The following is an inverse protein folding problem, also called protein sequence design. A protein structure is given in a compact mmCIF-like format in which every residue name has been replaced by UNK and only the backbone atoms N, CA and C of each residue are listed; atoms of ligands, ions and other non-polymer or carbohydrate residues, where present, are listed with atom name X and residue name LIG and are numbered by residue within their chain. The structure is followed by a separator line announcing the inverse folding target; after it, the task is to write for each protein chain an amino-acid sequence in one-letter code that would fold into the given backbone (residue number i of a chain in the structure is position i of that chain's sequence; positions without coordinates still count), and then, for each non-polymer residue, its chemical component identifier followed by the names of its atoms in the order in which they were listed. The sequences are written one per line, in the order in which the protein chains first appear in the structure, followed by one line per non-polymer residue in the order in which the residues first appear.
data_IF_407910162497
#
_entry.id   IF_407910162497
#
_cell.length_a   1.000
_cell.length_b   1.000
_cell.length_c   1.000
_cell.angle_alpha   90.00
_cell.angle_beta   90.00
_cell.angle_gamma   90.00
#
_symmetry.space_group_name_H-M   'P 1'
#
loop_
_entity.id
_entity.type
_entity.pdbx_description
1 polymer ?
#
# COMPACT_ATOMS: atom_id res chain seq x y z
N UNK A 1 -41.38 -10.68 39.59
CA UNK A 1 -41.53 -9.74 38.63
C UNK A 1 -40.19 -9.05 38.25
N UNK A 2 -39.46 -9.49 37.30
CA UNK A 2 -37.73 -8.71 36.50
C UNK A 2 -38.76 -7.32 36.70
N UNK A 3 -37.48 -6.81 37.20
CA UNK A 3 -37.19 -4.78 37.03
C UNK A 3 -36.86 -4.44 36.01
N UNK A 4 -37.68 -4.33 34.77
CA UNK A 4 -37.10 -3.57 33.69
C UNK A 4 -36.86 -2.59 33.67
N UNK A 5 -35.52 -2.37 34.03
CA UNK A 5 -34.85 -1.28 34.14
C UNK A 5 -34.93 -0.15 32.79
N UNK A 6 -34.90 0.89 32.60
CA UNK A 6 -34.88 1.34 31.61
C UNK A 6 -34.02 1.09 30.50
N UNK A 7 -34.71 0.70 29.15
CA UNK A 7 -33.29 -0.02 28.38
C UNK A 7 -32.34 0.99 28.43
N UNK A 8 -31.45 0.38 27.87
CA UNK A 8 -30.57 1.10 28.00
C UNK A 8 -29.95 1.01 26.89
N UNK A 9 -30.04 2.83 26.27
CA UNK A 9 -29.95 3.03 25.06
C UNK A 9 -28.38 3.15 24.26
N UNK A 10 -28.10 3.02 24.77
CA UNK A 10 -26.36 2.87 25.19
C UNK A 10 -26.37 1.35 24.25
N UNK A 11 -26.68 0.54 23.45
CA UNK A 11 -26.46 -0.52 23.21
C UNK A 11 -24.65 -0.64 23.37
N UNK A 12 -24.62 -1.56 24.34
CA UNK A 12 -23.34 -1.85 24.21
C UNK A 12 -23.35 -3.63 23.68
N UNK A 13 -22.31 -3.28 22.45
CA UNK A 13 -22.27 -4.81 21.49
C UNK A 13 -22.17 -4.20 19.92
N UNK A 14 -22.56 -2.66 19.58
CA UNK A 14 -22.28 -2.84 18.11
C UNK A 14 -20.93 -2.15 17.98
N UNK A 15 -20.33 -3.17 17.22
CA UNK A 15 -19.19 -2.77 16.58
C UNK A 15 -19.10 -1.85 15.49
N UNK A 16 -18.83 -0.60 15.91
CA UNK A 16 -19.15 0.62 15.04
C UNK A 16 -17.77 0.83 14.10
N UNK A 17 -17.64 0.73 12.98
CA UNK A 17 -16.42 0.75 11.92
C UNK A 17 -16.39 2.37 11.79
N UNK A 18 -15.66 3.01 11.74
CA UNK A 18 -15.66 4.07 11.23
C UNK A 18 -13.93 4.21 10.67
N UNK A 19 -14.06 5.09 9.51
CA UNK A 19 -13.03 5.38 8.56
C UNK A 19 -12.89 6.68 8.10
N UNK A 20 -11.30 6.98 8.44
CA UNK A 20 -10.76 8.23 8.41
C UNK A 20 -9.28 8.23 6.69
N UNK A 21 -10.47 9.50 6.06
CA UNK A 21 -9.30 9.29 4.81
C UNK A 21 -8.79 10.89 4.68
N UNK A 22 -8.97 11.47 5.87
CA UNK A 22 -8.17 12.89 5.98
C UNK A 22 -8.12 12.46 7.51
N UNK A 23 -7.20 13.25 7.53
CA UNK A 23 -6.72 13.62 9.36
C UNK A 23 -7.70 14.26 9.95
N UNK A 24 -7.52 13.97 11.34
CA UNK A 24 -8.57 14.56 12.61
C UNK A 24 -9.28 13.44 13.31
N UNK A 25 -10.18 13.61 14.44
CA UNK A 25 -10.25 12.92 15.34
C UNK A 25 -11.43 11.73 15.50
N UNK A 26 -11.26 11.04 15.96
CA UNK A 26 -12.31 9.94 16.65
C UNK A 26 -12.65 9.68 17.77
N UNK A 27 -13.98 9.92 18.27
CA UNK A 27 -14.33 9.79 19.52
C UNK A 27 -14.73 8.60 19.74
N UNK A 28 -14.47 7.52 20.92
CA UNK A 28 -14.73 5.98 20.93
C UNK A 28 -15.59 6.15 21.91
N UNK A 29 -16.86 5.44 21.82
CA UNK A 29 -18.15 5.17 22.83
C UNK A 29 -17.76 4.95 24.41
N UNK A 30 -18.39 5.08 25.10
CA UNK A 30 -17.93 5.26 26.69
C UNK A 30 -17.81 4.05 27.30
N UNK A 31 -18.14 2.65 26.18
CA UNK A 31 -17.64 1.41 26.77
C UNK A 31 -17.06 0.98 25.90
N UNK A 32 -16.20 1.87 24.96
CA UNK A 32 -15.00 0.82 24.85
C UNK A 32 -13.79 0.63 25.33
N UNK A 33 -13.32 -0.16 25.34
CA UNK A 33 -11.80 -0.58 26.19
C UNK A 33 -10.91 -1.09 25.10
N UNK A 34 -11.18 -1.50 23.98
CA UNK A 34 -10.58 -1.93 22.88
C UNK A 34 -10.68 -1.70 21.42
N UNK A 35 -9.87 -1.25 20.87
CA UNK A 35 -10.24 -0.65 19.32
C UNK A 35 -9.02 -1.79 18.45
N UNK A 36 -9.36 -2.35 17.09
CA UNK A 36 -9.21 -2.95 16.20
C UNK A 36 -9.02 -1.67 15.30
N UNK A 37 -7.36 -1.66 14.87
CA UNK A 37 -6.82 -0.91 13.78
C UNK A 37 -6.56 -1.52 12.26
N UNK A 38 -6.80 -0.89 11.59
CA UNK A 38 -6.24 -0.89 10.13
C UNK A 38 -5.20 0.62 10.01
N UNK A 39 -4.28 0.74 9.98
CA UNK A 39 -3.39 1.80 9.56
C UNK A 39 -2.81 1.54 8.10
N UNK A 40 -3.21 2.36 7.27
CA UNK A 40 -2.36 2.43 5.90
C UNK A 40 -1.80 3.52 5.50
N UNK A 41 -0.27 3.91 5.16
CA UNK A 41 0.07 4.57 4.72
C UNK A 41 -0.44 5.10 3.59
N UNK A 42 0.72 6.31 3.04
CA UNK A 42 0.30 6.30 1.50
C UNK A 42 1.17 5.82 1.01
N UNK A 43 0.98 5.25 -0.57
CA UNK A 43 1.41 4.54 -1.52
C UNK A 43 2.93 5.55 -1.77
N UNK A 44 3.71 4.54 -2.12
CA UNK A 44 4.78 5.03 -3.12
C UNK A 44 4.84 5.56 -4.31
N UNK A 45 5.19 6.99 -5.19
CA UNK A 45 4.82 6.93 -6.55
C UNK A 45 5.81 5.92 -7.09
N UNK A 46 5.62 5.53 -8.53
CA UNK A 46 6.01 4.87 -9.39
C UNK A 46 7.88 5.69 -9.79
N UNK A 47 8.67 4.94 -10.48
CA UNK A 47 9.56 5.89 -10.71
C UNK A 47 9.82 5.80 -12.13
N UNK A 48 10.96 6.18 -12.69
CA UNK A 48 11.74 5.91 -14.26
C UNK A 48 11.19 4.71 -14.88
N UNK A 49 11.04 3.83 -14.21
CA UNK A 49 10.55 2.56 -15.20
C UNK A 49 9.85 1.28 -13.82
N UNK A 50 10.78 1.39 -12.77
CA UNK A 50 10.05 0.66 -11.46
C UNK A 50 8.77 0.78 -10.80
N UNK A 51 7.75 0.10 -10.47
CA UNK A 51 6.57 0.71 -9.66
C UNK A 51 6.83 1.02 -8.27
N UNK A 52 5.85 2.02 -7.47
CA UNK A 52 6.09 2.31 -6.77
C UNK A 52 5.45 1.15 -5.29
N UNK A 53 6.54 1.07 -4.28
CA UNK A 53 6.07 0.50 -3.43
C UNK A 53 4.39 0.89 -2.65
N UNK A 54 3.70 0.04 -1.85
CA UNK A 54 2.45 0.40 -0.84
C UNK A 54 2.70 0.64 -0.17
N UNK A 55 1.64 1.79 0.79
CA UNK A 55 2.53 2.06 2.07
C UNK A 55 2.06 0.81 2.93
N UNK A 56 2.43 0.72 3.99
CA UNK A 56 2.55 -0.03 5.00
C UNK A 56 1.17 -0.09 5.23
N UNK A 57 0.74 -1.36 6.18
CA UNK A 57 -0.70 -2.05 6.23
C UNK A 57 -0.40 -2.50 7.91
N UNK A 58 -0.94 -1.46 8.95
CA UNK A 58 -0.85 -2.32 10.09
C UNK A 58 -1.96 -2.98 10.75
N UNK A 59 -2.67 -3.79 11.06
CA UNK A 59 -3.51 -4.49 11.39
C UNK A 59 -3.49 -5.24 12.81
N UNK A 60 -3.83 -4.14 13.73
CA UNK A 60 -3.44 -4.26 15.23
C UNK A 60 -4.71 -3.93 15.98
N UNK A 61 -4.80 -4.57 17.47
CA UNK A 61 -5.77 -4.23 18.46
C UNK A 61 -4.65 -3.46 19.52
N UNK A 62 -5.64 -2.53 20.07
CA UNK A 62 -5.08 -1.47 21.10
C UNK A 62 -6.17 -1.06 22.03
N UNK A 63 -5.84 -1.07 23.33
CA UNK A 63 -6.54 -0.79 24.49
C UNK A 63 -6.65 0.67 24.69
N UNK A 64 -7.86 1.01 25.35
CA UNK A 64 -8.18 2.29 25.07
C UNK A 64 -9.05 2.57 26.38
N UNK A 65 -9.71 3.48 26.29
CA UNK A 65 -10.81 4.13 27.73
C UNK A 65 -12.23 4.56 26.71
N UNK A 66 -13.00 4.40 27.19
CA UNK A 66 -14.01 4.93 26.57
C UNK A 66 -14.15 6.29 26.26
N UNK A 67 -14.86 7.18 25.71
CA UNK A 67 -14.99 8.37 25.36
C UNK A 67 -13.83 8.76 25.45
N UNK A 68 -12.70 8.15 24.49
CA UNK A 68 -11.53 9.25 24.60
C UNK A 68 -11.56 9.23 23.19
N UNK A 69 -10.48 10.43 23.02
CA UNK A 69 -10.20 11.01 21.45
C UNK A 69 -8.66 10.57 21.03
N UNK A 70 -8.99 9.61 19.50
CA UNK A 70 -7.90 9.09 19.11
C UNK A 70 -7.94 10.13 17.80
N UNK A 71 -6.09 10.31 17.61
CA UNK A 71 -6.22 11.16 16.82
C UNK A 71 -5.13 10.42 15.44
N UNK A 72 -5.76 10.53 14.28
CA UNK A 72 -5.73 10.14 12.94
C UNK A 72 -5.16 11.15 12.14
N UNK A 73 -3.57 10.72 11.49
CA UNK A 73 -3.22 11.29 10.69
C UNK A 73 -2.79 10.46 9.33
N UNK A 74 -3.54 11.03 7.87
CA UNK A 74 -3.19 10.12 7.17
C UNK A 74 -2.55 10.27 5.68
N UNK A 75 -1.06 9.79 5.75
CA UNK A 75 -0.14 9.91 4.98
C UNK A 75 -0.55 9.99 3.11
N UNK A 76 -0.18 11.49 2.59
CA UNK A 76 -0.24 11.40 1.48
C UNK A 76 0.19 10.52 0.71
N UNK A 77 0.14 10.00 -0.79
CA UNK A 77 1.10 9.18 -1.83
C UNK A 77 2.10 10.47 -2.18
N UNK A 78 2.70 9.43 -2.59
CA UNK A 78 3.83 9.87 -3.26
C UNK A 78 3.61 10.63 -4.36
N UNK A 79 4.09 11.86 -4.70
CA UNK A 79 4.31 12.65 -6.02
C UNK A 79 5.22 11.46 -7.11
N UNK A 80 4.53 12.09 -7.80
CA UNK A 80 5.70 11.75 -9.23
C UNK A 80 6.18 13.00 -10.30
N UNK A 81 6.78 13.79 -9.52
CA UNK A 81 7.21 15.31 -10.34
C UNK A 81 8.30 15.24 -11.59
N UNK A 82 8.62 13.79 -11.80
CA UNK A 82 9.66 13.42 -12.94
C UNK A 82 10.01 11.71 -12.72
N UNK A 83 11.10 11.51 -13.33
CA UNK A 83 11.88 10.12 -13.49
C UNK A 83 12.26 9.65 -11.59
N UNK A 84 12.46 10.45 -10.94
CA UNK A 84 12.26 10.15 -9.28
C UNK A 84 10.75 10.75 -9.11
N UNK A 85 9.99 9.34 -8.45
CA UNK A 85 9.32 9.39 -7.67
C UNK A 85 9.73 9.41 -6.19
N UNK A 86 8.76 10.00 -5.75
CA UNK A 86 8.47 10.39 -4.23
C UNK A 86 7.86 9.48 -3.44
N UNK A 87 8.71 9.13 -2.15
CA UNK A 87 7.93 8.04 -1.57
C UNK A 87 6.85 8.47 -0.58
N UNK A 88 5.81 7.56 -0.46
CA UNK A 88 4.79 7.61 0.30
C UNK A 88 4.79 8.12 1.65
N UNK A 89 3.74 8.97 2.38
CA UNK A 89 3.96 9.58 3.55
C UNK A 89 3.80 8.81 4.42
N UNK A 90 3.64 8.67 6.07
CA UNK A 90 3.32 7.93 7.30
C UNK A 90 2.00 8.06 7.36
N UNK A 91 1.35 7.23 7.74
CA UNK A 91 -0.03 7.06 8.51
C UNK A 91 -0.04 6.65 10.37
N UNK A 92 -0.82 7.49 10.64
CA UNK A 92 -0.84 6.98 12.43
C UNK A 92 -1.93 7.51 12.54
N UNK A 93 -2.11 6.66 14.34
CA UNK A 93 -3.04 7.18 15.23
C UNK A 93 -2.93 7.16 16.63
N UNK A 94 -2.91 8.11 17.44
CA UNK A 94 -2.47 8.57 18.32
C UNK A 94 -3.82 7.70 19.35
N UNK A 95 -3.36 7.04 20.69
CA UNK A 95 -4.24 6.72 21.32
C UNK A 95 -4.06 6.43 22.76
N UNK A 96 -4.29 6.99 23.87
CA UNK A 96 -4.06 7.21 25.08
C UNK A 96 -2.66 7.53 25.11
N UNK A 97 -2.12 8.93 24.55
CA UNK A 97 -0.47 8.62 24.57
C UNK A 97 0.70 8.44 23.65
N UNK A 98 -0.29 7.38 23.27
CA UNK A 98 0.48 5.88 22.57
C UNK A 98 0.65 6.56 20.87
N UNK A 99 1.12 6.64 19.71
CA UNK A 99 1.40 6.87 18.53
C UNK A 99 1.87 5.25 17.71
N UNK A 100 0.77 4.52 17.43
CA UNK A 100 0.95 3.88 16.07
C UNK A 100 0.71 4.06 14.72
N UNK A 101 1.72 4.10 14.28
CA UNK A 101 2.07 3.99 12.67
C UNK A 101 2.50 3.19 11.57
N UNK A 102 2.09 3.29 10.30
CA UNK A 102 2.63 2.67 9.65
C UNK A 102 3.33 3.77 8.50
N UNK A 103 4.71 3.19 7.83
CA UNK A 103 5.49 3.76 7.14
C UNK A 103 4.83 3.79 5.62
N UNK A 104 5.20 5.21 5.45
CA UNK A 104 4.79 5.27 3.41
C UNK A 104 5.80 3.92 2.76
N UNK A 105 4.77 3.86 1.47
CA UNK A 105 5.49 3.13 0.72
C UNK A 105 6.96 3.62 0.03
N UNK A 106 7.89 3.09 -0.52
CA UNK A 106 8.79 3.38 -1.39
C UNK A 106 8.58 3.67 -2.39
N UNK A 107 9.38 4.55 -3.35
CA UNK A 107 9.11 4.81 -4.83
C UNK A 107 9.79 3.90 -5.70
N UNK A 108 9.24 3.75 -6.89
CA UNK A 108 9.78 2.66 -7.69
C UNK A 108 10.90 3.62 -8.53
N UNK A 109 11.93 2.92 -8.94
CA UNK A 109 13.10 3.51 -9.56
C UNK A 109 13.83 2.67 -10.43
N UNK A 110 14.62 3.09 -11.14
CA UNK A 110 15.32 2.56 -12.78
C UNK A 110 16.83 2.64 -12.25
N UNK A 111 17.80 2.44 -11.54
CA UNK A 111 19.04 2.40 -11.83
C UNK A 111 19.94 0.92 -11.19
N UNK A 112 21.11 0.74 -11.28
CA UNK A 112 21.89 0.08 -11.28
C UNK A 112 22.38 -0.52 -9.14
N UNK A 113 22.06 0.81 -8.59
CA UNK A 113 22.02 1.31 -6.87
C UNK A 113 20.43 1.07 -6.32
N UNK A 114 19.61 0.67 -5.48
CA UNK A 114 18.99 0.17 -4.63
C UNK A 114 18.80 2.10 -4.15
N UNK A 115 18.39 3.20 -4.00
CA UNK A 115 18.21 4.06 -3.64
C UNK A 115 17.51 3.59 -1.90
N UNK A 116 18.19 4.23 -0.80
CA UNK A 116 17.16 4.50 0.32
C UNK A 116 15.83 4.62 0.47
N UNK A 117 15.34 5.62 -0.60
CA UNK A 117 14.20 5.99 -0.24
C UNK A 117 13.14 4.96 -1.64
N UNK A 118 13.68 4.35 -1.71
CA UNK A 118 12.98 2.75 -2.40
C UNK A 118 12.74 1.93 -1.48
N UNK A 119 13.17 2.12 -0.12
CA UNK A 119 12.56 1.38 1.29
C UNK A 119 11.25 1.75 1.67
N UNK A 120 10.80 1.16 2.30
CA UNK A 120 9.21 1.66 3.02
C UNK A 120 8.43 0.59 3.57
N UNK A 121 7.06 0.92 3.54
CA UNK A 121 6.67 0.20 4.34
C UNK A 121 6.13 -0.99 3.30
N UNK A 122 5.97 -1.03 2.14
CA UNK A 122 6.67 -1.79 0.89
C UNK A 122 7.28 -1.21 0.21
N UNK A 123 8.52 -2.39 -0.62
CA UNK A 123 9.44 -1.41 -0.93
C UNK A 123 8.91 -1.05 -2.46
N UNK A 124 9.53 -0.46 -3.20
CA UNK A 124 10.09 -0.35 -4.55
C UNK A 124 10.54 -1.21 -5.77
N UNK A 125 9.52 -1.34 -7.01
CA UNK A 125 10.34 -1.85 -7.62
C UNK A 125 11.03 -1.11 -8.39
N UNK A 126 12.77 -2.14 -9.09
CA UNK A 126 13.82 -2.08 -9.90
C UNK A 126 13.51 -1.60 -11.80
N UNK A 127 14.09 -0.84 -12.11
CA UNK A 127 13.99 -1.78 -13.61
C UNK A 127 15.39 -1.28 -14.35
N UNK A 128 15.60 -1.70 -15.38
CA UNK A 128 17.18 -2.19 -15.93
C UNK A 128 16.76 -1.20 -17.43
N UNK A 129 17.88 -1.09 -17.43
CA UNK A 129 18.28 -0.19 -18.83
C UNK A 129 19.07 -1.29 -20.09
N UNK A 130 18.79 -2.74 -19.34
CA UNK A 130 19.65 -3.62 -20.54
C UNK A 130 20.54 -4.27 -20.66
N UNK A 131 20.66 -3.93 -18.77
CA UNK A 131 22.17 -4.35 -18.28
C UNK A 131 22.03 -5.90 -17.64
N UNK A 132 22.84 -6.67 -17.66
CA UNK A 132 23.11 -7.85 -17.74
C UNK A 132 23.31 -8.19 -15.48
N UNK A 133 23.57 -7.37 -15.03
CA UNK A 133 23.49 -7.34 -13.81
C UNK A 133 22.33 -7.30 -12.80
N UNK A 134 22.23 -8.29 -12.03
CA UNK A 134 21.12 -8.71 -10.93
C UNK A 134 21.02 -7.12 -10.54
N UNK A 135 20.02 -6.95 -10.52
CA UNK A 135 19.15 -5.95 -9.67
C UNK A 135 17.86 -6.20 -8.70
N UNK A 136 18.38 -5.94 -7.88
CA UNK A 136 17.05 -5.84 -6.63
C UNK A 136 15.85 -4.84 -6.20
N UNK A 137 14.75 -5.10 -5.62
CA UNK A 137 14.36 -4.28 -5.22
C UNK A 137 14.08 -3.24 -4.17
N UNK A 138 13.54 -2.39 -3.51
CA UNK A 138 13.51 -1.82 -2.24
C UNK A 138 12.94 -2.96 -1.28
N UNK A 139 13.49 -2.72 -0.06
CA UNK A 139 13.32 -3.28 1.08
C UNK A 139 11.76 -2.98 1.65
N UNK A 140 10.97 -3.74 1.79
CA UNK A 140 9.71 -3.56 2.48
C UNK A 140 9.41 -4.02 4.40
N UNK A 141 8.67 -3.59 5.08
CA UNK A 141 8.83 -3.59 6.39
C UNK A 141 9.84 -2.70 7.27
N UNK A 142 9.89 -1.45 6.47
CA UNK A 142 10.89 -0.07 6.73
C UNK A 142 10.51 0.86 7.27
N UNK A 143 10.23 1.35 8.84
CA UNK A 143 11.60 0.45 9.98
C UNK A 143 10.45 -0.69 9.75
N UNK A 144 11.34 -1.59 10.51
CA UNK A 144 10.99 -2.96 10.58
C UNK A 144 9.43 -3.37 12.03
N UNK A 145 8.65 -3.80 12.01
CA UNK A 145 7.94 -3.85 12.52
C UNK A 145 7.05 -5.00 12.61
N UNK A 146 6.39 -5.91 13.85
CA UNK A 146 5.62 -6.84 14.33
C UNK A 146 4.24 -6.42 14.59
N UNK A 147 2.92 -7.11 13.82
CA UNK A 147 3.12 -7.89 12.52
C UNK A 147 3.66 -7.08 11.13
N UNK A 148 4.66 -7.92 10.11
CA UNK A 148 4.78 -7.09 8.99
C UNK A 148 3.72 -5.93 8.61
N UNK A 149 4.64 -5.18 8.31
CA UNK A 149 3.50 -4.12 7.59
C UNK A 149 3.39 -3.65 6.25
N UNK A 150 4.51 -4.81 5.42
CA UNK A 150 4.52 -4.72 3.80
C UNK A 150 5.78 -5.76 3.54
N UNK A 151 5.64 -5.98 1.92
CA UNK A 151 6.80 -6.74 1.05
C UNK A 151 7.23 -6.15 0.78
N UNK A 152 8.87 -6.69 0.23
CA UNK A 152 9.83 -5.95 -0.85
C UNK A 152 9.54 -5.86 -2.23
N UNK A 153 9.81 -4.96 -2.93
CA UNK A 153 9.70 -4.52 -4.40
C UNK A 153 10.38 -6.10 -5.21
N UNK A 154 9.64 -6.09 -6.32
CA UNK A 154 10.43 -6.72 -7.25
C UNK A 154 12.09 -6.39 -8.14
N UNK A 155 12.62 -6.88 -8.39
CA UNK A 155 14.27 -7.03 -8.85
C UNK A 155 14.05 -7.96 -10.77
N UNK A 156 14.97 -8.19 -10.49
CA UNK A 156 15.06 -8.95 -11.72
C UNK A 156 16.64 -9.30 -12.53
N UNK A 157 17.44 -10.15 -13.39
CA UNK A 157 17.81 -10.09 -14.08
C UNK A 157 17.72 -9.74 -15.64
N UNK A 158 18.58 -9.50 -16.28
CA UNK A 158 18.75 -9.60 -18.11
C UNK A 158 19.63 -10.63 -18.44
N UNK A 159 19.29 -12.17 -18.80
CA UNK A 159 20.42 -12.36 -19.34
C UNK A 159 21.44 -11.91 -20.51
N UNK A 160 22.34 -11.84 -20.49
CA UNK A 160 23.93 -11.47 -21.80
C UNK A 160 23.34 -12.88 -22.38
N UNK A 161 24.22 -12.77 -23.53
CA UNK A 161 24.79 -11.56 -24.23
C UNK A 161 24.20 -10.64 -25.50
N UNK A 162 22.40 -10.75 -25.68
CA UNK A 162 21.78 -10.59 -26.69
C UNK A 162 20.54 -9.18 -26.61
N UNK A 163 21.41 -8.69 -25.63
CA UNK A 163 20.14 -7.86 -24.92
C UNK A 163 20.40 -5.89 -25.92
N UNK A 164 19.49 -6.14 -27.03
CA UNK A 164 19.20 -4.98 -27.64
C UNK A 164 18.46 -3.63 -26.15
N UNK A 165 19.33 -2.90 -26.54
CA UNK A 165 18.43 -1.56 -25.07
C UNK A 165 17.17 -1.50 -24.75
N UNK A 166 16.74 -2.94 -24.31
CA UNK A 166 14.80 -2.79 -24.16
C UNK A 166 14.82 -2.21 -23.03
N UNK A 167 14.09 -1.72 -21.98
CA UNK A 167 14.09 -1.09 -20.79
C UNK A 167 12.37 -1.85 -20.38
N UNK A 168 12.48 -2.87 -18.94
CA UNK A 168 11.70 -3.63 -18.56
C UNK A 168 12.17 -3.30 -17.01
N UNK A 169 11.39 -3.19 -16.24
CA UNK A 169 11.16 -2.76 -14.60
C UNK A 169 10.14 -4.10 -13.68
N UNK A 170 10.53 -4.20 -12.59
CA UNK A 170 9.72 -5.10 -11.83
C UNK A 170 8.68 -4.36 -10.94
N UNK A 171 7.38 -4.89 -10.30
CA UNK A 171 6.24 -4.37 -9.71
C UNK A 171 7.12 -3.95 -8.46
N UNK A 172 6.56 -2.91 -7.40
CA UNK A 172 6.67 -2.49 -6.18
C UNK A 172 5.61 -3.70 -5.75
N UNK A 173 6.39 -3.69 -4.00
CA UNK A 173 5.83 -4.87 -3.04
C UNK A 173 4.35 -3.88 -2.72
N UNK A 174 3.30 -4.76 -2.48
CA UNK A 174 1.90 -4.65 -1.70
C UNK A 174 2.49 -5.37 0.19
N UNK A 175 1.29 -4.69 0.28
CA UNK A 175 1.34 -5.35 2.02
C UNK A 175 0.95 -7.21 1.99
N UNK A 176 0.30 -7.59 1.24
CA UNK A 176 -0.07 -8.88 0.69
C UNK A 176 0.63 -10.15 0.50
N UNK A 177 1.66 -9.41 -0.67
CA UNK A 177 2.45 -10.11 -1.53
C UNK A 177 3.62 -9.37 -1.86
N UNK A 178 5.13 -9.91 -2.40
CA UNK A 178 5.88 -8.75 -2.65
C UNK A 178 5.74 -8.50 -4.38
N UNK A 179 6.57 -7.46 -4.63
CA UNK A 179 6.53 -7.33 -5.98
C UNK A 179 7.21 -8.36 -6.88
N UNK A 180 6.28 -8.19 -8.03
CA UNK A 180 6.59 -9.55 -9.36
C UNK A 180 8.32 -9.20 -9.57
N UNK A 181 9.31 -9.88 -10.26
CA UNK A 181 10.14 -9.39 -11.10
C UNK A 181 10.13 -9.31 -12.55
N UNK A 182 11.28 -8.90 -12.80
CA UNK A 182 11.30 -8.74 -14.38
C UNK A 182 11.00 -10.35 -15.19
N UNK A 183 10.47 -10.78 -15.81
CA UNK A 183 10.89 -12.02 -16.71
C UNK A 183 10.99 -11.73 -18.09
N UNK A 184 11.92 -12.92 -18.56
CA UNK A 184 11.91 -13.38 -19.50
C UNK A 184 11.60 -14.79 -20.47
N UNK A 185 10.60 -14.36 -21.69
CA UNK A 185 10.30 -15.59 -22.38
C UNK A 185 10.57 -15.58 -23.97
N UNK A 186 11.73 -16.53 -23.88
CA UNK A 186 12.10 -16.36 -25.55
C UNK A 186 12.62 -15.40 -25.96
N UNK A 187 11.99 -14.42 -26.91
CA UNK A 187 12.47 -13.15 -27.31
C UNK A 187 11.75 -11.45 -26.49
N UNK A 188 11.00 -11.90 -25.61
CA UNK A 188 9.87 -11.27 -25.33
C UNK A 188 10.17 -11.06 -23.58
N UNK A 189 10.45 -9.78 -23.25
CA UNK A 189 11.05 -9.23 -21.70
C UNK A 189 9.32 -8.73 -21.70
N UNK A 190 9.21 -9.29 -19.97
CA UNK A 190 7.73 -8.98 -19.60
C UNK A 190 8.42 -7.87 -17.92
N UNK A 191 7.32 -6.72 -17.90
CA UNK A 191 7.65 -6.24 -16.81
C UNK A 191 7.11 -6.39 -15.86
N UNK A 192 7.54 -6.33 -14.12
CA UNK A 192 6.66 -7.86 -12.88
C UNK A 192 5.37 -6.65 -12.60
N UNK A 193 4.20 -7.65 -12.52
CA UNK A 193 3.35 -7.05 -11.79
C UNK A 193 3.20 -6.19 -10.35
N UNK A 194 2.76 -5.27 -9.88
CA UNK A 194 2.76 -5.01 -8.61
C UNK A 194 2.38 -6.30 -7.73
N UNK A 195 2.66 -6.24 -6.56
CA UNK A 195 2.45 -7.33 -5.25
C UNK A 195 1.25 -6.95 -4.86
N UNK A 196 0.61 -7.99 -4.47
CA UNK A 196 -0.91 -7.86 -3.55
C UNK A 196 -0.75 -7.30 -2.53
N UNK A 197 -2.17 -6.43 -2.33
CA UNK A 197 -2.94 -5.73 -1.20
C UNK A 197 -3.38 -7.20 -0.46
N UNK A 198 -3.42 -6.41 1.13
CA UNK A 198 -3.71 -7.21 1.73
C UNK A 198 -5.15 -7.31 1.82
N UNK A 199 -6.31 -8.10 2.21
CA UNK A 199 -7.69 -8.13 2.83
C UNK A 199 -8.09 -8.27 3.66
N UNK A 200 -8.36 -6.72 4.40
CA UNK A 200 -8.77 -6.77 5.73
C UNK A 200 -10.89 -6.82 5.91
N UNK A 201 -11.11 -7.09 5.06
CA UNK A 201 -12.68 -7.44 4.90
C UNK A 201 -13.09 -8.72 6.24
N UNK A 202 -12.57 -9.36 6.49
CA UNK A 202 -12.92 -10.14 7.52
C UNK A 202 -13.09 -9.71 9.08
N UNK A 203 -12.09 -8.80 9.30
CA UNK A 203 -12.44 -7.63 10.34
C UNK A 203 -13.55 -6.11 10.48
N UNK A 204 -13.10 -6.28 9.44
CA UNK A 204 -13.89 -4.57 9.00
C UNK A 204 -15.26 -4.80 7.96
N UNK A 205 -15.60 -5.99 7.31
CA UNK A 205 -16.56 -6.14 6.11
C UNK A 205 -16.43 -4.90 5.56
N UNK A 206 -16.91 -4.66 4.13
CA UNK A 206 -16.97 -4.17 3.21
C UNK A 206 -16.60 -2.76 3.35
N UNK A 207 -15.39 -2.53 2.78
CA UNK A 207 -14.86 -1.14 2.87
C UNK A 207 -14.28 -0.62 1.94
N UNK A 208 -14.22 0.84 1.50
CA UNK A 208 -13.17 1.60 0.80
C UNK A 208 -13.70 1.17 -0.39
N UNK A 209 -13.27 2.08 -1.57
CA UNK A 209 -12.87 1.74 -2.90
C UNK A 209 -12.73 0.35 -3.60
N UNK A 210 -11.48 -0.46 -2.74
CA UNK A 210 -11.41 -2.27 -3.36
C UNK A 210 -11.86 -2.92 -2.76
N UNK A 211 -12.71 -3.07 -2.09
CA UNK A 211 -14.01 -4.13 -1.32
C UNK A 211 -13.00 -4.86 -0.40
N UNK A 212 -12.12 -3.67 0.47
CA UNK A 212 -11.24 -3.97 1.22
C UNK A 212 -9.68 -4.49 1.31
N UNK A 213 -9.84 -4.84 -0.09
CA UNK A 213 -8.30 -5.14 -0.26
C UNK A 213 -7.36 -3.75 -0.19
N UNK A 214 -6.76 -3.56 0.47
CA UNK A 214 -5.80 -2.23 0.53
C UNK A 214 -4.54 -2.15 0.22
N UNK A 215 -3.34 -1.20 -0.21
CA UNK A 215 -2.33 -1.24 -0.12
C UNK A 215 -1.62 -2.40 -1.12
N UNK A 216 -1.63 -2.58 -2.17
CA UNK A 216 -1.26 -3.16 -3.49
C UNK A 216 -0.28 -2.27 -4.03
N UNK A 217 0.83 -2.80 -4.40
CA UNK A 217 2.09 -2.05 -5.35
C UNK A 217 1.46 -2.11 -6.63
N UNK A 218 2.78 -0.65 -7.17
CA UNK A 218 2.47 -0.52 -8.22
C UNK A 218 2.98 -1.60 -9.14
N UNK A 219 2.52 -1.34 -10.67
CA UNK A 219 3.03 -2.44 -11.86
C UNK A 219 4.33 -1.62 -12.32
N UNK A 220 5.45 -2.64 -12.65
CA UNK A 220 6.45 -1.90 -13.54
C UNK A 220 5.98 -1.05 -14.92
N UNK A 221 7.00 -0.06 -15.60
CA UNK A 221 6.65 0.13 -16.70
C UNK A 221 7.55 -0.83 -17.55
N UNK A 222 7.24 -0.57 -18.91
CA UNK A 222 7.70 -1.37 -19.93
C UNK A 222 8.37 -0.72 -20.96
N UNK A 223 8.66 -1.21 -22.28
CA UNK A 223 9.31 -0.90 -23.42
C UNK A 223 8.10 -0.42 -24.75
N UNK A 224 8.12 0.61 -24.91
CA UNK A 224 6.74 0.95 -26.12
C UNK A 224 7.00 0.69 -27.50
N UNK A 225 8.58 0.07 -27.82
CA UNK A 225 8.77 -0.80 -29.02
C UNK A 225 8.34 -2.35 -28.75
N UNK A 226 7.79 -2.75 -27.78
CA UNK A 226 6.95 -3.68 -27.85
C UNK A 226 5.38 -4.01 -27.62
N UNK A 227 5.09 -4.76 -27.79
CA UNK A 227 3.12 -4.46 -27.93
C UNK A 227 2.61 -5.40 -26.46
N UNK A 228 3.70 -5.82 -25.37
CA UNK A 228 3.03 -6.14 -24.30
C UNK A 228 3.90 -6.12 -23.04
N UNK A 229 4.54 -5.24 -22.81
CA UNK A 229 5.52 -5.55 -21.52
C UNK A 229 5.45 -4.83 -20.56
N UNK A 230 4.58 -4.08 -20.13
CA UNK A 230 3.86 -3.49 -19.16
C UNK A 230 3.54 -4.19 -17.63
N UNK A 231 3.57 -4.00 -16.13
CA UNK A 231 2.85 -4.89 -15.44
C UNK A 231 1.69 -4.18 -14.89
N UNK A 232 1.05 -5.37 -14.57
CA UNK A 232 -0.13 -4.69 -14.19
C UNK A 232 -0.16 -3.95 -12.51
N UNK A 233 -0.99 -3.40 -11.86
CA UNK A 233 -1.13 -2.91 -10.36
C UNK A 233 -1.60 -3.90 -10.01
N UNK A 234 -0.89 -4.02 -8.85
CA UNK A 234 -1.28 -5.56 -7.29
C UNK A 234 -2.96 -4.78 -7.24
N UNK A 235 -3.51 -6.23 -6.45
CA UNK A 235 -4.99 -5.42 -6.02
C UNK A 235 -4.72 -4.99 -4.91
N UNK A 236 -5.51 -4.53 -4.78
CA UNK A 236 -5.60 -3.50 -3.29
C UNK A 236 -5.58 -1.83 -3.47
N UNK A 237 -5.15 -1.25 -5.30
CA UNK A 237 -5.44 0.07 -5.63
C UNK A 237 -3.75 0.33 -6.05
N UNK A 238 -3.34 -0.65 -6.32
CA UNK A 238 -1.49 -0.59 -7.28
C UNK A 238 -2.01 0.07 -8.80
N UNK A 239 -1.37 1.08 -8.92
CA UNK A 239 -1.68 1.47 -10.30
C UNK A 239 -0.52 1.14 -11.41
N UNK A 240 -1.09 0.66 -12.36
CA UNK A 240 -0.52 -0.18 -13.52
C UNK A 240 0.86 0.68 -14.43
N UNK A 241 1.64 -0.08 -14.53
CA UNK A 241 2.80 1.00 -15.51
C UNK A 241 2.29 0.82 -16.63
N UNK A 242 3.30 2.78 -16.94
CA UNK A 242 3.37 2.48 -18.50
C UNK A 242 4.23 1.93 -19.30
N UNK A 243 3.50 1.95 -20.78
CA UNK A 243 3.68 0.95 -21.92
C UNK A 243 2.64 0.57 -23.03
N UNK A 244 3.33 0.01 -24.19
CA UNK A 244 2.72 0.17 -25.39
C UNK A 244 2.91 0.72 -26.68
N UNK A 245 2.38 0.49 -27.53
CA UNK A 245 2.92 1.44 -28.69
C UNK A 245 2.13 2.66 -29.01
N UNK A 246 1.65 3.07 -27.42
CA UNK A 246 1.26 4.41 -27.77
C UNK A 246 1.62 5.28 -27.55
N UNK A 247 1.78 6.75 -27.82
CA UNK A 247 2.93 8.09 -27.50
C UNK A 247 2.57 8.44 -26.13
N UNK A 248 1.52 7.47 -25.34
CA UNK A 248 1.96 8.25 -24.01
C UNK A 248 1.92 6.30 -23.32
N UNK A 249 3.28 6.65 -22.57
CA UNK A 249 4.08 5.47 -21.80
C UNK A 249 3.52 5.72 -20.49
N UNK A 250 2.59 6.54 -20.11
CA UNK A 250 2.49 6.75 -18.33
C UNK A 250 1.81 6.17 -17.32
N UNK A 251 2.55 5.43 -16.11
CA UNK A 251 2.42 4.96 -15.37
C UNK A 251 0.92 5.33 -14.88
N UNK A 252 0.30 4.77 -14.38
CA UNK A 252 -1.09 5.00 -13.61
C UNK A 252 -0.87 5.21 -12.55
N UNK A 253 -1.71 6.27 -11.27
CA UNK A 253 -1.95 6.55 -10.39
C UNK A 253 -2.32 5.30 -9.76
N UNK A 254 -1.75 5.24 -8.18
CA UNK A 254 -2.63 4.63 -7.01
C UNK A 254 -3.87 4.95 -6.68
N UNK A 255 -4.43 4.38 -6.63
CA UNK A 255 -6.05 4.63 -6.29
C UNK A 255 -5.93 5.10 -4.44
N UNK A 256 -7.23 6.17 -4.94
CA UNK A 256 -7.07 7.21 -3.66
C UNK A 256 -7.67 6.21 -2.78
N UNK A 257 -7.16 6.81 -1.18
CA UNK A 257 -7.71 5.94 -0.27
C UNK A 257 -7.31 4.58 -0.20
N UNK A 258 -6.28 3.90 -0.74
CA UNK A 258 -5.63 2.87 -0.41
C UNK A 258 -4.48 2.48 -0.27
N UNK A 259 -3.70 3.50 0.09
CA UNK A 259 -2.22 3.17 0.04
C UNK A 259 -1.32 2.36 -0.84
N UNK A 260 -1.77 2.50 -2.34
CA UNK A 260 -1.56 1.89 -3.53
C UNK A 260 -0.91 2.49 -4.21
N UNK A 261 0.51 1.60 -4.81
CA UNK A 261 1.85 2.14 -4.89
C UNK A 261 0.98 2.57 -6.60
N UNK A 262 1.94 3.72 -7.10
CA UNK A 262 2.03 4.44 -8.10
C UNK A 262 3.01 3.11 -9.39
N UNK A 263 2.30 3.27 -10.91
CA UNK A 263 2.87 2.56 -11.85
C UNK A 263 4.12 3.14 -12.36
N UNK A 264 5.36 2.43 -12.78
CA UNK A 264 6.26 2.72 -13.38
C UNK A 264 6.28 3.37 -14.71
N UNK A 265 7.02 4.74 -14.70
CA UNK A 265 7.15 5.36 -16.12
C UNK A 265 7.20 4.06 -17.42
N UNK A 266 6.55 4.35 -18.65
CA UNK A 266 7.30 3.30 -19.55
C UNK A 266 8.31 4.44 -20.65
N UNK A 267 9.08 3.55 -21.19
CA UNK A 267 9.87 3.96 -22.60
C UNK A 267 9.07 4.50 -23.81
N UNK A 268 8.78 5.34 -24.38
CA UNK A 268 8.52 5.69 -25.61
C UNK A 268 9.70 5.05 -26.42
N UNK A 269 8.36 4.99 -27.84
CA UNK A 269 9.83 4.51 -28.92
C UNK A 269 10.60 6.20 -29.72
N UNK A 270 11.87 5.60 -29.70
CA UNK A 270 12.25 6.80 -29.96
C UNK A 270 12.26 7.57 -31.31
N UNK A 271 12.36 8.45 -31.59
CA UNK A 271 12.47 9.61 -30.40
C UNK A 271 11.58 10.35 -29.45
N UNK A 272 10.47 9.49 -29.14
CA UNK A 272 9.41 9.87 -27.87
C UNK A 272 9.93 10.27 -26.30
N UNK A 273 10.24 10.59 -25.90
CA UNK A 273 10.52 11.01 -24.39
C UNK A 273 9.90 9.97 -23.32
N UNK A 274 10.50 9.44 -22.36
CA UNK A 274 9.75 8.49 -21.47
C UNK A 274 8.63 9.27 -21.03
N UNK A 275 7.48 8.28 -20.58
CA UNK A 275 5.94 9.12 -19.70
C UNK A 275 6.27 9.26 -18.68
N UNK A 276 5.59 10.06 -17.83
CA UNK A 276 5.32 10.66 -16.56
C UNK A 276 5.57 8.87 -15.72
N UNK A 277 5.54 8.76 -14.51
CA UNK A 277 5.23 7.80 -13.48
C UNK A 277 4.35 8.11 -13.00
N UNK A 278 3.28 7.31 -12.32
CA UNK A 278 2.14 7.05 -11.55
C UNK A 278 2.25 7.70 -10.26
N UNK A 279 1.69 9.14 -9.68
CA UNK A 279 1.58 8.90 -7.98
C UNK A 279 1.20 8.05 -7.37
N UNK A 280 1.77 7.51 -6.25
CA UNK A 280 0.88 6.85 -5.12
C UNK A 280 -0.42 7.22 -4.26
N UNK A 281 -1.40 6.08 -4.31
CA UNK A 281 -2.41 6.96 -3.56
C UNK A 281 -2.07 7.23 -2.04
N UNK A 282 -2.73 8.42 -1.53
CA UNK A 282 -3.24 8.16 -0.29
C UNK A 282 -3.90 7.05 0.42
N UNK A 283 -2.94 7.19 2.17
CA UNK A 283 -3.34 6.03 2.67
C UNK A 283 -5.21 6.45 3.61
N UNK A 284 -5.25 5.23 4.90
CA UNK A 284 -6.37 5.49 5.35
C UNK A 284 -6.47 5.09 6.58
N UNK A 285 -7.31 5.63 7.48
CA UNK A 285 -6.79 4.98 8.62
C UNK A 285 -8.52 4.29 9.05
N UNK A 286 -8.41 3.06 9.69
CA UNK A 286 -10.16 2.06 9.81
C UNK A 286 -9.99 1.75 11.51
N UNK A 287 -10.81 2.39 12.13
CA UNK A 287 -11.07 1.94 13.21
C UNK A 287 -12.26 0.87 13.44
N UNK A 288 -12.09 0.12 14.21
CA UNK A 288 -13.58 -0.99 14.88
C UNK A 288 -13.44 -1.00 16.38
N UNK A 289 -14.54 -0.57 17.20
CA UNK A 289 -14.40 0.22 17.89
C UNK A 289 -15.23 -2.00 18.86
N UNK A 290 -14.23 -2.34 19.63
CA UNK A 290 -14.78 -3.69 20.15
C UNK A 290 -15.54 -3.52 21.36
N UNK A 291 -16.50 -3.63 21.64
CA UNK A 291 -17.31 -3.80 22.69
C UNK A 291 -17.37 -5.29 23.15
N UNK A 292 -16.18 -5.74 24.35
CA UNK A 292 -15.47 -6.74 25.04
C UNK A 292 -17.43 -7.05 25.78
N UNK A 293 -18.42 -7.32 25.81
CA UNK A 293 -18.95 -7.52 26.38
C UNK A 293 -18.44 -7.83 27.78
N UNK A 294 -18.54 -7.11 28.69
CA UNK A 294 -17.85 -8.11 30.00
C UNK A 294 -19.35 -8.82 30.65
N UNK A 295 -19.82 -9.39 29.69
CA UNK A 295 -20.49 -10.50 29.66
C UNK A 295 -20.36 -11.64 31.23
N UNK A 296 -19.45 -11.70 32.37
CA UNK A 296 -19.68 -12.52 33.32
C UNK A 296 -20.87 -11.94 34.21
N UNK A 297 -22.19 -12.20 33.59
CA UNK A 297 -23.12 -12.27 34.92
C UNK A 297 -22.41 -13.13 36.07
N UNK A 298 -22.10 -12.33 37.33
CA UNK A 298 -21.41 -13.69 37.98
C UNK A 298 -23.37 -14.06 39.10
N UNK A 299 -23.45 -15.26 38.87
CA UNK A 299 -24.74 -15.35 39.70
C UNK A 299 -24.97 -15.09 40.38
N UNK A 300 -23.92 -14.18 41.35
CA UNK A 300 -23.87 -13.39 42.68
C UNK A 300 -24.64 -12.93 42.72
N UNK A 301 -25.31 -11.66 41.77
CA UNK A 301 -26.26 -10.34 41.72
C UNK A 301 -27.30 -10.72 41.33
N UNK A 302 -27.83 -12.18 41.36
CA UNK A 302 -29.24 -12.59 41.00
C UNK A 302 -29.83 -12.91 42.55
N UNK A 303 -29.25 -12.51 43.60
CA UNK A 303 -30.12 -12.87 44.48
C UNK A 303 -29.77 -11.88 46.11
#
# INVERSE_FOLDING_TARGET
GGIIGKSNKTSFGKCTVTSKTSSGDITTQPGTRVVKTAIIAGGGAGGDRGGGGAGGLRNIEINTTGGSTLTATIGAGGAAPGPAGLKGATSSLAVCGTTYSAAGGGHGFGASSVPACANGGSGGGNGTDGSATPITGGVGNTPSVDPSQGNPGGGGSIPAPNVPSFSVAAGGGGAGAAGTNISFCGSTYVSGPGGAGLDISPDYGNIGPTCSVFAGGGGGGGDGRQTSSFGTGGTGGGGAGGGGPSPTVTGSAGTNNTGGGGGGAGVGPSPSPNGPAGAGGPGIVVVKELSKASGVWSMQSQF
#
